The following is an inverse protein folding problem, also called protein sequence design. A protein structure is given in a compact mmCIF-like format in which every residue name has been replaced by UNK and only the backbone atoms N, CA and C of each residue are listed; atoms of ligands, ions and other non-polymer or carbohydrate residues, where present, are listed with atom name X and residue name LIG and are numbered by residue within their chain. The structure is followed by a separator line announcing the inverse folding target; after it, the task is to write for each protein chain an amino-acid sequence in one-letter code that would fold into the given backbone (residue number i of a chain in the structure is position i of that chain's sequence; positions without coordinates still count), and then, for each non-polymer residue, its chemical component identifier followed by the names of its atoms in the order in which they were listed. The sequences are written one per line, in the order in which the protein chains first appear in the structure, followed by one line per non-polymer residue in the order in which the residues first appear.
data_IF_046749336903
#
_entry.id   IF_046749336903
#
_cell.length_a   1.000
_cell.length_b   1.000
_cell.length_c   1.000
_cell.angle_alpha   90.00
_cell.angle_beta   90.00
_cell.angle_gamma   90.00
#
_symmetry.space_group_name_H-M   'P 1'
#
loop_
_entity.id
_entity.type
_entity.pdbx_description
1 polymer ?
#
# COMPACT_ATOMS: atom_id res chain seq x y z
N UNK A 1 16.17 9.98 -19.31
CA UNK A 1 15.57 8.71 -18.07
C UNK A 1 14.38 9.88 -17.02
N UNK A 2 13.81 9.67 -16.67
CA UNK A 2 13.23 10.75 -15.22
C UNK A 2 13.05 9.61 -14.01
N UNK A 3 13.24 9.86 -12.69
CA UNK A 3 12.43 9.53 -11.64
C UNK A 3 11.75 10.32 -11.57
N UNK A 4 10.34 9.54 -11.01
CA UNK A 4 8.94 9.92 -10.18
C UNK A 4 8.64 9.16 -8.84
N UNK A 5 8.11 9.92 -7.81
CA UNK A 5 7.26 9.36 -6.85
C UNK A 5 6.43 10.26 -6.70
N UNK A 6 5.31 9.35 -6.47
CA UNK A 6 3.76 9.87 -6.19
C UNK A 6 3.34 9.10 -4.93
N UNK A 7 2.75 9.59 -3.72
CA UNK A 7 2.33 9.42 -2.43
C UNK A 7 1.89 10.19 -2.00
N UNK A 8 0.64 10.11 -0.74
CA UNK A 8 -0.43 10.44 -0.87
C UNK A 8 -0.89 9.79 1.12
N UNK A 9 -1.55 11.08 1.52
CA UNK A 9 -2.60 11.09 2.64
C UNK A 9 -3.93 11.08 2.24
N UNK A 10 -4.99 11.01 3.12
CA UNK A 10 -6.72 10.87 2.87
C UNK A 10 -6.19 12.46 2.18
N UNK A 11 -6.20 13.66 2.87
CA UNK A 11 -6.17 14.92 2.65
C UNK A 11 -5.44 15.32 1.64
N UNK A 12 -4.13 14.44 1.17
CA UNK A 12 -3.24 15.33 0.77
C UNK A 12 -2.62 14.68 -0.39
N UNK A 13 -2.21 14.74 -1.91
CA UNK A 13 -1.38 14.00 -2.97
C UNK A 13 -0.63 14.51 -3.37
N UNK A 14 0.95 14.10 -3.64
CA UNK A 14 2.17 14.74 -4.12
C UNK A 14 3.08 13.71 -4.87
N UNK A 15 2.77 14.70 -6.21
CA UNK A 15 3.95 14.11 -7.06
C UNK A 15 5.65 14.79 -6.84
N UNK A 16 6.63 14.15 -7.39
CA UNK A 16 7.83 14.48 -7.37
C UNK A 16 8.48 14.04 -8.74
N UNK A 17 8.49 14.62 -9.54
CA UNK A 17 9.76 14.58 -10.82
C UNK A 17 10.78 15.13 -10.31
N UNK A 18 11.78 14.22 -11.27
CA UNK A 18 13.59 14.57 -10.98
C UNK A 18 13.68 14.36 -12.33
N UNK A 19 14.11 15.02 -13.69
CA UNK A 19 14.95 15.34 -14.30
C UNK A 19 15.75 16.07 -14.95
N UNK A 20 15.77 16.25 -16.30
CA UNK A 20 16.64 17.11 -16.67
C UNK A 20 15.67 17.61 -18.15
N UNK A 21 15.28 19.03 -18.19
CA UNK A 21 14.55 19.64 -19.21
C UNK A 21 14.79 19.40 -20.32
N UNK A 22 15.99 18.86 -21.06
CA UNK A 22 16.69 17.93 -22.07
C UNK A 22 16.45 16.23 -21.56
N UNK A 23 16.43 15.51 -23.03
CA UNK A 23 15.98 14.23 -22.66
C UNK A 23 17.12 13.16 -22.69
N UNK A 24 17.83 13.56 -21.58
CA UNK A 24 19.40 12.80 -21.46
C UNK A 24 18.60 12.18 -19.74
N UNK A 25 19.94 10.91 -19.82
CA UNK A 25 19.52 10.40 -18.57
C UNK A 25 20.15 10.96 -17.40
N UNK A 26 19.45 11.03 -15.80
CA UNK A 26 19.74 11.39 -14.77
C UNK A 26 20.88 10.56 -14.33
N UNK A 27 21.29 9.62 -14.72
CA UNK A 27 22.11 9.14 -13.76
C UNK A 27 21.73 7.50 -13.88
N UNK A 28 22.97 6.42 -13.70
CA UNK A 28 22.77 4.81 -13.26
C UNK A 28 21.91 4.70 -12.00
N UNK A 29 21.25 3.98 -12.10
CA UNK A 29 20.46 3.48 -10.70
C UNK A 29 19.41 4.56 -10.17
N UNK A 30 19.25 6.07 -11.00
CA UNK A 30 18.57 6.95 -10.63
C UNK A 30 16.86 6.30 -10.76
N UNK A 31 16.13 5.57 -9.44
CA UNK A 31 15.11 5.35 -9.98
C UNK A 31 14.32 6.50 -9.09
N UNK A 32 13.05 6.51 -8.89
CA UNK A 32 11.89 7.22 -8.12
C UNK A 32 12.22 7.06 -6.92
N UNK A 33 12.55 5.82 -6.50
CA UNK A 33 12.91 6.10 -4.51
C UNK A 33 14.22 6.56 -4.34
N UNK A 34 15.55 6.29 -5.40
CA UNK A 34 16.36 6.83 -5.16
C UNK A 34 16.61 8.39 -5.16
N UNK A 35 16.13 8.98 -6.47
CA UNK A 35 16.27 10.37 -6.74
C UNK A 35 14.97 11.70 -6.30
N UNK A 36 13.85 10.85 -6.52
CA UNK A 36 12.51 11.60 -5.87
C UNK A 36 11.82 11.41 -4.61
N UNK A 37 11.77 10.43 -4.39
CA UNK A 37 11.41 10.00 -3.06
C UNK A 37 11.74 10.59 -1.71
N UNK A 38 13.41 11.11 -1.73
CA UNK A 38 14.51 12.13 -0.61
C UNK A 38 13.55 13.34 -0.27
N UNK A 39 13.17 13.78 -1.56
CA UNK A 39 12.49 15.28 -1.88
C UNK A 39 11.03 14.87 -1.34
N UNK A 40 10.23 14.28 -1.79
CA UNK A 40 9.54 13.82 -1.43
C UNK A 40 8.69 13.66 -0.18
N UNK A 41 9.72 12.85 0.76
CA UNK A 41 9.65 13.14 2.34
C UNK A 41 10.14 14.09 3.08
N UNK A 42 11.10 14.63 2.62
CA UNK A 42 11.26 16.15 3.26
C UNK A 42 9.51 16.98 2.95
N UNK A 43 9.17 17.44 1.59
CA UNK A 43 7.95 17.93 1.64
C UNK A 43 7.06 17.67 2.99
N UNK A 44 6.19 16.10 2.72
CA UNK A 44 5.39 15.72 3.63
C UNK A 44 6.12 15.83 5.19
N UNK A 45 7.58 15.68 5.50
CA UNK A 45 7.63 16.13 6.81
C UNK A 45 7.52 17.63 6.90
N UNK A 46 7.80 18.78 6.43
CA UNK A 46 7.47 19.86 6.55
C UNK A 46 5.68 20.33 6.38
N UNK A 47 5.15 19.24 6.26
CA UNK A 47 3.78 19.48 6.28
C UNK A 47 3.10 19.15 7.42
N UNK A 48 3.92 17.61 7.79
CA UNK A 48 3.70 17.22 9.18
C UNK A 48 3.92 18.42 10.43
N UNK A 49 4.92 18.87 10.41
CA UNK A 49 5.52 20.02 10.98
C UNK A 49 4.47 21.37 11.29
N UNK A 50 4.12 21.51 9.91
CA UNK A 50 3.11 22.78 9.74
C UNK A 50 1.74 22.58 10.40
N UNK A 51 1.29 21.29 10.18
CA UNK A 51 0.07 20.75 10.96
C UNK A 51 0.17 20.86 12.43
N UNK A 52 1.56 20.38 12.80
CA UNK A 52 2.00 20.36 14.42
C UNK A 52 1.63 21.87 15.20
N UNK A 53 2.67 22.78 14.40
CA UNK A 53 2.81 24.18 14.73
C UNK A 53 1.24 24.55 14.86
N UNK A 54 0.48 24.51 13.54
CA UNK A 54 -0.97 24.93 14.13
C UNK A 54 -1.18 24.62 15.17
N UNK A 55 -1.83 23.43 15.13
CA UNK A 55 -2.20 22.44 16.55
C UNK A 55 -2.17 23.65 17.65
N UNK A 56 -0.90 23.44 17.92
CA UNK A 56 -0.27 23.50 19.03
C UNK A 56 -0.06 25.42 19.53
N UNK A 57 -0.27 26.08 18.22
CA UNK A 57 -0.97 27.64 18.28
C UNK A 57 -2.68 27.16 18.85
N UNK A 58 -3.34 26.48 18.20
CA UNK A 58 -4.86 26.61 18.82
C UNK A 58 -4.70 26.44 20.20
N UNK A 59 -3.85 25.37 20.90
CA UNK A 59 -3.94 24.78 21.74
C UNK A 59 -4.59 23.65 21.81
N UNK A 60 -4.62 23.16 20.55
CA UNK A 60 -5.14 21.63 20.34
C UNK A 60 -3.73 20.63 20.18
N UNK A 61 -5.02 19.35 20.70
CA UNK A 61 -3.67 18.44 20.58
C UNK A 61 -3.48 17.87 19.02
N UNK A 62 -2.18 17.87 18.57
CA UNK A 62 -1.70 17.15 17.46
C UNK A 62 -1.86 15.60 17.07
N UNK A 63 -3.44 14.96 16.58
CA UNK A 63 -3.66 14.54 15.94
C UNK A 63 -3.54 14.23 14.63
N UNK A 64 -3.27 12.61 13.78
CA UNK A 64 -3.14 12.64 12.65
C UNK A 64 -4.70 11.28 12.21
N UNK A 65 -5.64 12.38 12.41
CA UNK A 65 -7.09 11.33 12.02
C UNK A 65 -7.24 10.74 10.59
N UNK A 66 -6.67 11.44 9.88
CA UNK A 66 -6.80 10.73 8.22
C UNK A 66 -6.47 9.24 8.30
N UNK A 67 -8.15 8.88 7.89
CA UNK A 67 -7.74 7.46 7.58
C UNK A 67 -8.33 7.36 6.54
N UNK A 68 -8.02 6.27 5.79
CA UNK A 68 -8.65 5.95 4.05
C UNK A 68 -10.39 5.07 4.38
N UNK A 69 -11.37 6.41 4.09
CA UNK A 69 -12.49 5.51 4.46
C UNK A 69 -12.24 4.13 3.39
N UNK A 70 -12.99 2.58 4.00
CA UNK A 70 -13.49 1.53 3.31
C UNK A 70 -14.42 1.94 2.20
N UNK A 71 -14.51 2.01 0.97
CA UNK A 71 -15.37 2.10 0.00
C UNK A 71 -16.46 1.08 0.18
N UNK A 72 -17.59 1.72 0.59
CA UNK A 72 -18.97 0.34 0.60
C UNK A 72 -19.07 -0.55 -0.47
N UNK A 73 -19.24 -1.70 -0.11
CA UNK A 73 -19.81 -2.99 -0.73
C UNK A 73 -18.40 -3.92 -1.23
N UNK A 74 -17.54 -3.97 -0.31
CA UNK A 74 -16.30 -4.81 -0.65
C UNK A 74 -17.07 -5.91 0.33
N UNK A 75 -16.28 -6.86 -0.12
CA UNK A 75 -16.69 -8.76 0.32
C UNK A 75 -15.28 -8.88 1.39
N UNK A 76 -15.32 -9.40 2.51
CA UNK A 76 -14.37 -9.38 3.67
C UNK A 76 -14.34 -10.89 3.73
N UNK A 77 -13.29 -12.12 3.19
CA UNK A 77 -13.37 -13.45 3.18
C UNK A 77 -12.22 -13.50 3.82
N UNK A 78 -12.34 -14.73 4.98
CA UNK A 78 -11.27 -15.73 5.26
C UNK A 78 -10.93 -16.63 4.31
N UNK A 79 -9.58 -16.18 3.94
CA UNK A 79 -8.89 -17.22 3.08
C UNK A 79 -7.75 -17.90 3.11
N UNK A 80 -7.64 -18.86 2.71
CA UNK A 80 -6.20 -19.87 3.36
C UNK A 80 -5.08 -19.00 2.23
N UNK A 81 -4.25 -18.45 3.01
CA UNK A 81 -2.92 -17.96 2.09
C UNK A 81 -2.33 -18.87 1.39
N UNK A 82 -2.14 -20.00 1.50
CA UNK A 82 -1.39 -20.82 0.81
C UNK A 82 -2.15 -21.15 -0.43
N UNK A 83 -3.59 -21.42 -0.79
CA UNK A 83 -4.49 -21.82 -1.64
C UNK A 83 -4.96 -20.53 -2.87
N UNK A 84 -5.09 -19.68 -1.66
CA UNK A 84 -6.14 -18.70 -2.55
C UNK A 84 -7.37 -18.94 -2.08
N UNK A 85 -7.96 -20.07 -1.93
CA UNK A 85 -9.39 -20.22 -1.67
C UNK A 85 -9.82 -19.65 -0.12
N UNK A 86 -11.65 -20.19 0.09
CA UNK A 86 -12.17 -20.15 1.02
C UNK A 86 -11.22 -20.85 2.48
N UNK A 87 -10.82 -20.36 3.12
CA UNK A 87 -10.59 -20.97 4.66
C UNK A 87 -11.52 -21.91 5.20
N UNK A 88 -10.88 -23.46 5.54
CA UNK A 88 -11.83 -24.30 6.08
C UNK A 88 -11.28 -24.62 7.46
N UNK A 89 -12.01 -25.13 8.29
CA UNK A 89 -11.42 -24.85 9.85
C UNK A 89 -10.18 -25.99 9.97
N UNK A 90 -9.68 -26.48 8.90
CA UNK A 90 -8.42 -27.24 9.25
C UNK A 90 -6.95 -26.24 8.46
N UNK A 91 -7.69 -25.42 7.84
CA UNK A 91 -6.56 -24.73 6.93
C UNK A 91 -5.72 -23.82 8.40
N UNK A 92 -4.14 -23.75 8.25
CA UNK A 92 -3.27 -23.31 8.96
C UNK A 92 -3.38 -21.74 9.19
N UNK A 93 -3.62 -21.43 8.14
CA UNK A 93 -2.69 -20.13 7.14
C UNK A 93 -3.39 -19.47 6.82
N UNK A 94 -4.71 -18.80 8.06
CA UNK A 94 -5.91 -18.21 7.19
C UNK A 94 -5.63 -16.95 7.18
N UNK A 95 -6.05 -15.73 6.30
CA UNK A 95 -6.11 -14.60 6.01
C UNK A 95 -7.36 -13.82 5.66
N UNK A 96 -7.44 -12.38 6.15
CA UNK A 96 -8.60 -11.89 5.93
C UNK A 96 -8.38 -11.30 4.86
N UNK A 97 -8.75 -11.53 3.40
CA UNK A 97 -8.86 -10.88 2.30
C UNK A 97 -10.17 -9.96 1.53
N UNK A 98 -9.66 -9.21 0.89
CA UNK A 98 -11.03 -7.85 0.25
C UNK A 98 -11.43 -8.40 -1.17
N UNK A 99 -12.41 -8.11 -1.70
CA UNK A 99 -12.47 -8.93 -2.58
C UNK A 99 -13.96 -7.86 -3.12
N UNK A 100 -13.92 -7.40 -4.99
CA UNK A 100 -15.09 -7.07 -5.06
C UNK A 100 -16.39 -8.14 -4.81
N UNK A 101 -17.44 -7.84 -4.85
CA UNK A 101 -18.78 -9.01 -4.61
C UNK A 101 -18.66 -9.80 -5.98
N UNK A 102 -18.82 -10.57 -5.82
CA UNK A 102 -18.72 -11.64 -6.78
C UNK A 102 -17.12 -12.03 -7.83
N UNK A 103 -16.37 -11.68 -7.08
CA UNK A 103 -14.63 -11.96 -7.29
C UNK A 103 -14.37 -12.54 -6.37
N UNK A 104 -14.61 -13.28 -5.39
CA UNK A 104 -13.92 -13.62 -4.08
C UNK A 104 -14.40 -15.46 -4.69
N UNK A 105 -13.13 -16.14 -3.78
CA UNK A 105 -13.22 -17.63 -3.97
C UNK A 105 -14.60 -18.14 -3.68
N UNK A 106 -15.23 -19.05 -4.82
CA UNK A 106 -16.71 -19.59 -4.52
C UNK A 106 -16.40 -21.21 -3.32
N UNK A 107 -15.50 -21.54 -3.77
CA UNK A 107 -14.99 -22.79 -2.87
C UNK A 107 -13.87 -23.19 -1.74
N UNK A 108 -13.92 -23.75 -0.74
CA UNK A 108 -12.99 -23.96 0.27
C UNK A 108 -11.92 -24.92 0.17
N UNK A 109 -10.95 -24.54 0.50
CA UNK A 109 -9.02 -25.08 0.18
C UNK A 109 -9.45 -26.67 0.70
N UNK A 110 -9.26 -27.53 0.06
CA UNK A 110 -9.04 -28.85 0.06
C UNK A 110 -8.04 -29.67 0.18
N UNK A 111 -7.70 -30.53 1.13
CA UNK A 111 -6.29 -31.21 1.26
C UNK A 111 -5.37 -31.54 0.28
N UNK A 112 -6.00 -32.17 -1.03
CA UNK A 112 -5.37 -31.75 -2.27
C UNK A 112 -4.61 -30.51 -2.46
N UNK A 113 -5.92 -29.33 -2.77
CA UNK A 113 -5.29 -28.05 -3.12
C UNK A 113 -3.80 -27.68 -2.19
N UNK A 114 -3.69 -28.15 -0.90
CA UNK A 114 -2.70 -27.58 -0.37
C UNK A 114 -1.57 -28.41 -0.60
N UNK A 115 -1.37 -29.90 -1.19
CA UNK A 115 -0.36 -30.53 -1.65
C UNK A 115 -0.37 -30.26 -3.35
N UNK A 116 -1.20 -28.65 -4.08
CA UNK A 116 -0.68 -28.75 -5.29
C UNK A 116 0.21 -27.93 -5.44
N UNK A 117 0.55 -27.00 -4.23
CA UNK A 117 0.51 -25.52 -4.45
C UNK A 117 2.13 -25.03 -4.36
N UNK A 118 3.31 -24.71 -4.78
CA UNK A 118 3.97 -23.34 -4.47
C UNK A 118 2.90 -22.17 -3.65
N UNK A 119 3.36 -22.58 -2.27
CA UNK A 119 2.81 -21.20 -1.42
C UNK A 119 2.48 -19.90 -1.75
N UNK A 120 0.99 -19.56 -2.33
CA UNK A 120 0.92 -18.59 -2.90
C UNK A 120 1.24 -16.60 -2.35
N UNK A 121 1.50 -16.65 -1.76
CA UNK A 121 2.57 -15.91 -1.02
C UNK A 121 4.01 -16.25 -0.47
N UNK A 122 4.52 -17.36 -1.20
CA UNK A 122 5.83 -17.85 -0.88
C UNK A 122 7.13 -17.26 -1.76
N UNK A 123 6.88 -16.35 -2.50
CA UNK A 123 7.50 -15.48 -3.21
C UNK A 123 8.30 -14.89 -1.80
N UNK A 124 9.50 -15.70 -1.30
CA UNK A 124 10.53 -14.78 -0.07
C UNK A 124 10.88 -14.11 -1.48
N UNK A 125 11.13 -12.78 -0.63
CA UNK A 125 11.98 -11.43 -1.17
C UNK A 125 13.56 -12.37 -0.79
#
# INVERSE_FOLDING_TARGET
TDAWFVGFSPSLCAGVWVGHDKQIPIGERQSGAVAALPVWRDFFYKVIKEKQRIAEENGEEFVIDEEFEVPPNLSFVEIDSKTGLLASPVCLFTIREVFLPGSEPDRFCTHEDHMMILDYYSVRK
#
